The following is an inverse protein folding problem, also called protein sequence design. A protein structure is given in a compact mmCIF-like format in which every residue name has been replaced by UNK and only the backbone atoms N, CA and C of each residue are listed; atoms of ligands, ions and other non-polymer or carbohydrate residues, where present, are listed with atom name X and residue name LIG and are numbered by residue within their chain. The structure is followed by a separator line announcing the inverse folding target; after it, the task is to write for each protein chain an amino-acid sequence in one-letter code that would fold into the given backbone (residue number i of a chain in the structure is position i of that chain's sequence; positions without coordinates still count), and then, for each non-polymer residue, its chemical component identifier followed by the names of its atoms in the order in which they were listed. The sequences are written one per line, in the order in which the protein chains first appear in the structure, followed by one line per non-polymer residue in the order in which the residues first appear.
data_IF_468522940301
#
_entry.id   IF_468522940301
#
_cell.length_a   1.000
_cell.length_b   1.000
_cell.length_c   1.000
_cell.angle_alpha   90.00
_cell.angle_beta   90.00
_cell.angle_gamma   90.00
#
_symmetry.space_group_name_H-M   'P 1'
#
loop_
_entity.id
_entity.type
_entity.pdbx_description
1 polymer ?
#
# COMPACT_ATOMS: atom_id res chain seq x y z
N UNK A 1 -15.71 -51.81 40.90
CA UNK A 1 -15.24 -50.75 40.52
C UNK A 1 -14.67 -50.07 39.80
N UNK A 2 -13.42 -50.73 40.29
CA UNK A 2 -12.11 -50.06 39.23
C UNK A 2 -11.66 -50.26 37.87
N UNK A 3 -12.12 -51.77 37.40
CA UNK A 3 -11.66 -52.03 35.96
C UNK A 3 -12.09 -51.43 34.35
N UNK A 4 -13.80 -50.92 34.81
CA UNK A 4 -14.02 -49.81 33.65
C UNK A 4 -13.51 -48.52 33.77
N UNK A 5 -12.82 -47.85 34.72
CA UNK A 5 -12.32 -46.58 34.46
C UNK A 5 -10.78 -46.70 33.53
N UNK A 6 -10.49 -48.15 33.81
CA UNK A 6 -8.69 -48.66 32.77
C UNK A 6 -9.02 -48.50 31.49
N UNK A 7 -10.22 -49.19 31.44
CA UNK A 7 -10.56 -49.37 29.85
C UNK A 7 -11.12 -48.04 29.18
N UNK A 8 -11.91 -47.26 29.70
CA UNK A 8 -12.41 -45.80 29.10
C UNK A 8 -10.89 -44.92 29.11
N UNK A 9 -10.12 -44.90 29.96
CA UNK A 9 -8.73 -43.83 29.99
C UNK A 9 -7.87 -44.56 28.85
N UNK A 10 -8.00 -46.21 28.40
CA UNK A 10 -6.94 -46.44 27.21
C UNK A 10 -7.34 -46.14 26.11
N UNK A 11 -9.15 -46.02 25.69
CA UNK A 11 -10.22 -45.66 24.71
C UNK A 11 -10.04 -43.95 24.54
N UNK A 12 -9.46 -43.34 25.59
CA UNK A 12 -9.47 -41.65 25.47
C UNK A 12 -7.70 -41.41 25.19
N UNK A 13 -6.83 -42.14 25.40
CA UNK A 13 -5.53 -41.95 25.17
C UNK A 13 -5.11 -42.67 23.77
N UNK A 14 -6.19 -43.39 23.39
CA UNK A 14 -6.15 -44.13 21.97
C UNK A 14 -6.56 -42.38 20.73
N UNK A 15 -7.32 -41.51 21.31
CA UNK A 15 -8.08 -40.82 20.53
C UNK A 15 -7.22 -39.39 20.72
N UNK A 16 -6.40 -39.44 21.54
CA UNK A 16 -5.55 -38.25 22.06
C UNK A 16 -4.41 -38.17 20.76
N UNK A 17 -4.48 -38.88 19.80
CA UNK A 17 -3.55 -39.03 18.72
C UNK A 17 -4.11 -38.90 17.52
N UNK A 18 -4.92 -38.12 17.19
CA UNK A 18 -4.61 -36.96 16.11
C UNK A 18 -3.12 -36.80 15.45
N UNK A 19 -2.55 -37.30 14.71
CA UNK A 19 -1.32 -36.86 14.07
C UNK A 19 -1.79 -35.66 13.66
N UNK A 20 -1.74 -34.51 14.22
CA UNK A 20 -1.48 -33.13 13.39
C UNK A 20 -1.59 -33.32 11.92
N UNK A 21 -2.60 -33.24 11.18
CA UNK A 21 -2.51 -33.59 10.07
C UNK A 21 -1.29 -32.86 9.49
N UNK A 22 -0.55 -33.40 8.75
CA UNK A 22 0.55 -32.64 7.56
C UNK A 22 -0.40 -31.54 6.90
N UNK A 23 -0.02 -30.07 7.13
CA UNK A 23 -0.53 -29.08 6.18
C UNK A 23 -0.52 -29.86 4.53
N UNK A 24 -1.21 -30.36 4.12
CA UNK A 24 -1.02 -30.76 3.03
C UNK A 24 -2.15 -30.00 2.24
N UNK A 25 -2.47 -28.84 2.68
CA UNK A 25 -3.49 -27.80 2.61
C UNK A 25 -3.00 -26.77 2.19
N UNK A 26 -1.30 -26.62 2.29
CA UNK A 26 -0.71 -24.96 2.21
C UNK A 26 -1.10 -24.67 0.66
N UNK A 27 -1.74 -24.22 0.08
CA UNK A 27 -2.22 -23.91 -1.49
C UNK A 27 -1.26 -22.59 -1.59
N UNK A 28 -0.06 -23.13 -1.73
CA UNK A 28 1.16 -22.04 -2.28
C UNK A 28 0.61 -21.99 -4.03
N UNK A 29 0.02 -20.65 -3.72
CA UNK A 29 0.42 -20.38 -5.32
C UNK A 29 1.02 -19.39 -5.86
N UNK A 30 1.18 -19.53 -6.97
CA UNK A 30 2.41 -18.60 -7.97
C UNK A 30 1.47 -17.59 -8.84
N UNK A 31 2.23 -16.47 -8.75
CA UNK A 31 0.77 -15.45 -9.37
C UNK A 31 2.09 -15.08 -10.12
N UNK A 32 2.03 -15.01 -11.44
CA UNK A 32 3.16 -14.22 -12.71
C UNK A 32 3.10 -14.64 -13.75
N UNK A 33 4.09 -14.28 -14.79
CA UNK A 33 5.39 -14.67 -15.74
C UNK A 33 6.63 -14.76 -15.62
N UNK A 34 6.91 -15.15 -16.90
CA UNK A 34 8.38 -14.58 -16.94
C UNK A 34 9.04 -13.35 -16.48
N UNK A 35 10.06 -12.61 -16.48
CA UNK A 35 10.47 -11.58 -15.72
C UNK A 35 10.10 -11.41 -14.50
N UNK A 36 10.04 -10.18 -14.09
CA UNK A 36 9.79 -9.58 -12.59
C UNK A 36 8.39 -9.45 -12.55
N UNK A 37 7.92 -9.98 -11.53
CA UNK A 37 6.41 -9.95 -11.28
C UNK A 37 6.65 -9.58 -9.55
N UNK A 38 5.86 -8.98 -9.04
CA UNK A 38 5.96 -8.27 -7.46
C UNK A 38 4.77 -7.69 -7.03
N UNK A 39 4.22 -8.74 -5.74
CA UNK A 39 3.02 -8.10 -5.20
C UNK A 39 3.26 -7.17 -4.06
N UNK A 40 2.53 -6.02 -4.31
CA UNK A 40 2.75 -5.44 -2.86
C UNK A 40 1.79 -5.18 -1.73
N UNK A 41 0.54 -5.54 -2.02
CA UNK A 41 -0.80 -5.03 -1.35
C UNK A 41 -1.73 -6.69 -1.67
N UNK A 42 -2.42 -7.06 -0.89
CA UNK A 42 -3.18 -7.79 -0.97
C UNK A 42 -4.63 -7.28 0.02
N UNK A 43 -6.29 -7.77 -0.83
CA UNK A 43 -7.23 -6.73 0.34
C UNK A 43 -8.39 -7.81 -0.31
N UNK A 44 -9.36 -8.29 1.26
CA UNK A 44 -10.68 -9.72 1.04
C UNK A 44 -11.22 -8.63 0.74
N UNK A 45 -11.87 -9.23 -0.50
CA UNK A 45 -13.54 -8.89 -1.38
C UNK A 45 -14.37 -9.99 -1.49
N UNK A 46 -15.74 -9.59 -1.10
CA UNK A 46 -16.26 -11.24 -1.26
C UNK A 46 -15.76 -12.37 -0.76
N UNK A 47 -15.74 -13.46 -1.57
CA UNK A 47 -15.46 -15.03 -1.64
C UNK A 47 -14.05 -14.78 -2.23
N UNK A 48 -12.84 -13.90 -1.73
CA UNK A 48 -11.73 -14.06 -2.37
C UNK A 48 -10.79 -13.05 -2.23
N UNK A 49 -9.65 -12.74 -2.37
CA UNK A 49 -8.52 -11.58 -2.77
C UNK A 49 -8.90 -10.65 -3.98
N UNK A 50 -7.83 -9.86 -3.65
CA UNK A 50 -7.35 -8.57 -4.41
C UNK A 50 -5.74 -8.79 -4.52
N UNK A 51 -5.01 -8.98 -5.40
CA UNK A 51 -3.25 -8.58 -5.34
C UNK A 51 -3.41 -7.89 -6.34
N UNK A 52 -2.59 -6.78 -5.86
CA UNK A 52 -1.81 -5.67 -6.08
C UNK A 52 -0.52 -5.60 -6.28
N UNK A 53 0.66 -4.95 -7.32
CA UNK A 53 1.23 -5.04 -7.46
C UNK A 53 2.10 -4.82 -8.87
N UNK A 54 3.48 -5.05 -9.31
CA UNK A 54 3.80 -4.75 -10.79
C UNK A 54 4.35 -6.10 -11.61
N UNK A 55 2.96 -6.26 -12.42
CA UNK A 55 3.25 -7.29 -13.43
C UNK A 55 4.18 -7.23 -14.74
N UNK A 56 4.68 -7.97 -15.41
CA UNK A 56 5.30 -7.37 -16.44
C UNK A 56 4.30 -8.07 -17.74
N UNK A 57 4.44 -7.23 -18.35
CA UNK A 57 3.71 -7.64 -20.41
C UNK A 57 5.04 -8.07 -20.90
N UNK A 58 5.15 -9.29 -20.97
CA UNK A 58 6.30 -9.89 -21.68
C UNK A 58 6.24 -10.08 -23.39
N UNK A 59 7.21 -8.97 -23.70
CA UNK A 59 6.86 -9.82 -25.23
C UNK A 59 7.90 -10.75 -25.35
N UNK A 60 7.07 -11.51 -26.67
CA UNK A 60 7.86 -13.36 -26.87
C UNK A 60 7.41 -13.75 -28.20
N UNK A 61 8.28 -14.42 -28.57
CA UNK A 61 7.76 -15.23 -29.74
C UNK A 61 7.75 -16.70 -29.86
N UNK A 62 7.38 -17.41 -29.47
CA UNK A 62 7.22 -19.14 -28.63
C UNK A 62 7.58 -18.93 -27.29
N UNK A 63 8.93 -19.40 -27.09
CA UNK A 63 10.15 -19.37 -25.70
C UNK A 63 10.45 -18.63 -25.64
N UNK A 64 10.87 -17.77 -26.84
CA UNK A 64 12.04 -16.88 -26.34
C UNK A 64 11.38 -15.11 -25.96
N UNK A 65 11.90 -14.99 -25.15
CA UNK A 65 11.54 -13.42 -24.33
C UNK A 65 12.59 -12.17 -25.12
N UNK A 66 11.93 -10.97 -25.25
CA UNK A 66 12.49 -9.90 -25.44
C UNK A 66 12.44 -9.06 -24.37
N UNK A 67 13.50 -8.61 -23.28
CA UNK A 67 13.16 -8.32 -22.63
C UNK A 67 13.33 -6.86 -22.58
N UNK A 68 14.02 -6.47 -23.45
CA UNK A 68 13.79 -4.80 -24.15
C UNK A 68 12.78 -3.87 -24.54
N UNK A 69 11.55 -5.49 -24.57
CA UNK A 69 10.29 -5.03 -25.10
C UNK A 69 8.86 -5.12 -24.29
N UNK A 70 9.67 -5.56 -23.22
CA UNK A 70 8.21 -6.13 -22.26
C UNK A 70 8.42 -4.94 -20.83
N UNK A 71 7.48 -4.57 -20.76
CA UNK A 71 6.68 -3.59 -19.89
C UNK A 71 6.14 -3.99 -18.76
N UNK A 72 6.41 -3.18 -17.45
CA UNK A 72 6.37 -3.08 -16.77
C UNK A 72 4.97 -2.61 -16.26
N UNK A 73 3.83 -3.25 -15.53
CA UNK A 73 2.49 -2.49 -15.86
C UNK A 73 1.87 -2.79 -14.11
N UNK A 74 1.24 -1.62 -13.79
CA UNK A 74 0.20 -2.20 -12.44
C UNK A 74 -0.46 -2.83 -12.99
N UNK A 75 -0.47 -4.00 -11.66
CA UNK A 75 -1.01 -5.41 -12.17
C UNK A 75 -2.37 -5.57 -10.80
N UNK A 76 -3.69 -5.83 -11.17
CA UNK A 76 -4.60 -6.33 -10.64
C UNK A 76 -4.87 -7.73 -10.59
N UNK A 77 -4.71 -8.84 -9.37
CA UNK A 77 -5.36 -9.87 -9.44
C UNK A 77 -6.47 -10.24 -8.98
N UNK A 78 -7.68 -10.48 -9.64
CA UNK A 78 -8.74 -11.51 -8.01
C UNK A 78 -8.76 -12.76 -8.16
N UNK A 79 -8.49 -13.78 -6.80
CA UNK A 79 -8.56 -14.64 -6.62
C UNK A 79 -9.97 -15.30 -5.93
N UNK A 80 -10.59 -16.28 -5.60
CA UNK A 80 -10.89 -17.11 -4.91
C UNK A 80 -10.39 -17.08 -3.37
N UNK A 81 -11.12 -17.91 -2.49
CA UNK A 81 -11.00 -18.32 -1.07
C UNK A 81 -9.95 -18.83 -1.39
N UNK A 82 -9.94 -20.19 -2.45
CA UNK A 82 -8.91 -20.83 -2.70
C UNK A 82 -7.70 -20.82 -3.37
N UNK A 83 -7.55 -19.40 -3.42
CA UNK A 83 -6.19 -19.13 -4.05
C UNK A 83 -6.27 -18.96 -5.78
N UNK A 84 -7.59 -20.26 -6.35
CA UNK A 84 -7.16 -19.96 -7.80
C UNK A 84 -8.08 -18.14 -8.62
N UNK A 85 -7.24 -18.41 -9.63
CA UNK A 85 -7.35 -17.07 -10.32
C UNK A 85 -8.60 -16.83 -10.92
N UNK A 86 -9.62 -15.92 -10.50
CA UNK A 86 -10.55 -15.42 -11.37
C UNK A 86 -10.32 -14.46 -12.48
N UNK A 87 -9.58 -13.96 -12.15
CA UNK A 87 -8.99 -12.52 -13.03
C UNK A 87 -8.00 -12.17 -13.01
N UNK A 88 -6.87 -11.84 -14.20
CA UNK A 88 -5.74 -10.81 -13.92
C UNK A 88 -6.03 -9.72 -14.64
N UNK A 89 -6.00 -8.82 -14.53
CA UNK A 89 -5.65 -7.14 -15.79
C UNK A 89 -4.37 -6.22 -15.07
N UNK A 90 -3.93 -5.60 -16.27
CA UNK A 90 -2.46 -4.67 -16.35
C UNK A 90 -3.03 -3.63 -16.56
N UNK A 91 -2.38 -2.41 -15.84
CA UNK A 91 -2.72 -1.08 -16.17
C UNK A 91 -1.23 -0.34 -16.77
N UNK A 92 -1.65 0.43 -17.02
CA UNK A 92 -0.76 1.78 -17.85
C UNK A 92 0.00 2.22 -18.93
N UNK A 93 -1.09 1.59 -19.86
CA UNK A 93 -1.05 1.51 -21.47
C UNK A 93 0.45 1.70 -22.33
N UNK A 94 0.83 2.54 -22.65
CA UNK A 94 2.02 2.30 -23.67
C UNK A 94 3.18 2.54 -22.06
N UNK A 95 2.62 2.97 -21.58
CA UNK A 95 3.96 3.63 -20.24
C UNK A 95 4.33 2.19 -19.05
N UNK A 96 5.81 2.32 -18.51
CA UNK A 96 6.05 1.87 -17.37
C UNK A 96 4.90 1.75 -16.22
N UNK A 97 4.55 1.22 -15.15
CA UNK A 97 3.67 1.20 -13.93
C UNK A 97 3.50 0.33 -13.27
N UNK A 98 3.51 0.51 -11.79
CA UNK A 98 3.61 -0.17 -10.59
C UNK A 98 1.81 0.05 -9.77
N UNK A 99 1.63 -0.76 -9.24
CA UNK A 99 0.42 -0.51 -8.18
C UNK A 99 1.76 -0.89 -6.81
N UNK A 100 0.72 -0.10 -5.60
CA UNK A 100 1.52 -0.27 -4.56
C UNK A 100 0.07 -0.50 -2.98
N UNK A 101 -1.00 -0.07 -3.57
CA UNK A 101 -2.08 -0.48 -2.81
C UNK A 101 -3.05 -0.57 -3.41
N UNK A 102 -4.03 -1.84 -3.06
CA UNK A 102 -5.41 -1.70 -3.42
C UNK A 102 -6.20 -2.10 -2.65
N UNK A 103 -7.45 -1.45 -2.62
CA UNK A 103 -8.59 -1.17 -2.00
C UNK A 103 -9.77 -1.79 -2.77
N UNK A 104 -10.56 -2.97 -1.89
CA UNK A 104 -11.92 -3.11 -2.36
C UNK A 104 -12.93 -2.18 -2.17
N UNK A 105 -14.12 -2.12 -2.46
CA UNK A 105 -15.06 -1.41 -2.41
C UNK A 105 -16.39 -2.33 -2.00
N UNK A 106 -17.38 -1.84 -1.26
CA UNK A 106 -18.48 -2.76 -1.15
C UNK A 106 -19.30 -3.26 -2.13
N UNK A 107 -19.51 -3.10 -3.41
CA UNK A 107 -19.80 -3.40 -5.00
C UNK A 107 -19.06 -4.00 -5.11
N UNK A 108 -17.75 -4.38 -4.26
CA UNK A 108 -16.90 -5.57 -5.07
C UNK A 108 -16.20 -5.57 -6.18
N UNK A 109 -15.98 -3.91 -6.60
CA UNK A 109 -15.03 -2.94 -7.15
C UNK A 109 -13.80 -2.86 -6.53
N UNK A 110 -12.89 -2.16 -7.33
CA UNK A 110 -11.30 -1.73 -6.59
C UNK A 110 -10.93 -0.50 -6.93
N UNK A 111 -10.24 0.03 -6.40
CA UNK A 111 -9.18 1.41 -6.77
C UNK A 111 -7.62 0.75 -6.44
N UNK A 112 -6.75 0.96 -6.68
CA UNK A 112 -5.58 0.92 -6.59
C UNK A 112 -4.46 2.03 -7.23
N UNK A 113 -3.63 2.47 -5.95
CA UNK A 113 -2.93 3.59 -6.40
C UNK A 113 -1.63 2.81 -6.64
N UNK A 114 -0.41 3.68 -6.83
CA UNK A 114 0.83 3.46 -7.08
C UNK A 114 1.38 4.30 -8.06
N UNK A 115 2.46 4.22 -8.91
CA UNK A 115 2.78 5.00 -10.18
C UNK A 115 3.36 5.05 -11.52
N UNK A 116 3.19 5.21 -12.41
CA UNK A 116 3.49 5.37 -13.73
C UNK A 116 4.83 5.88 -14.25
N UNK A 117 5.29 5.76 -15.22
CA UNK A 117 6.95 5.94 -15.31
C UNK A 117 6.17 7.04 -16.64
N UNK A 118 6.40 8.19 -16.74
CA UNK A 118 7.15 9.01 -18.46
C UNK A 118 8.15 8.59 -19.02
N UNK A 119 7.53 8.30 -20.51
CA UNK A 119 9.25 7.70 -21.19
C UNK A 119 9.84 8.80 -21.47
N UNK A 120 9.64 10.32 -21.25
CA UNK A 120 10.20 11.21 -21.51
C UNK A 120 11.25 11.47 -20.77
N UNK A 121 10.54 11.91 -19.93
CA UNK A 121 11.41 12.29 -18.48
C UNK A 121 11.96 11.54 -17.28
N UNK A 122 11.14 10.19 -17.32
CA UNK A 122 11.49 8.98 -16.42
C UNK A 122 11.52 9.42 -15.24
N UNK A 123 10.09 10.40 -14.89
CA UNK A 123 9.83 10.53 -13.74
C UNK A 123 8.24 9.58 -13.58
N UNK A 124 8.42 9.13 -11.92
CA UNK A 124 7.44 8.93 -11.71
C UNK A 124 5.81 9.78 -11.17
N UNK A 125 4.98 9.46 -11.57
CA UNK A 125 3.47 10.12 -11.32
C UNK A 125 2.46 9.80 -10.52
N UNK A 126 1.86 9.80 -9.78
CA UNK A 126 1.08 8.95 -8.70
C UNK A 126 0.16 8.48 -10.02
N UNK A 127 -0.31 7.60 -9.96
CA UNK A 127 -1.30 6.88 -11.09
C UNK A 127 -2.28 6.19 -9.88
N UNK A 128 -3.54 6.00 -10.33
CA UNK A 128 -4.42 5.03 -9.65
C UNK A 128 -5.46 4.86 -10.93
N UNK A 129 -6.04 3.74 -10.43
CA UNK A 129 -6.64 2.85 -11.36
C UNK A 129 -8.15 1.98 -10.51
N UNK A 130 -9.27 2.47 -11.44
CA UNK A 130 -10.37 1.98 -10.40
C UNK A 130 -11.01 1.09 -11.51
N UNK A 131 -11.37 -0.24 -10.92
CA UNK A 131 -11.79 -1.54 -11.62
C UNK A 131 -13.40 -1.76 -11.34
N UNK A 132 -14.26 -2.58 -12.26
CA UNK A 132 -15.52 -3.21 -11.39
C UNK A 132 -15.13 -4.65 -11.43
N UNK A 133 -15.80 -5.73 -10.47
CA UNK A 133 -15.51 -6.43 -9.36
C UNK A 133 -14.99 -7.56 -10.95
N UNK A 134 -15.47 -7.83 -12.14
CA UNK A 134 -14.95 -8.56 -12.98
C UNK A 134 -13.52 -7.89 -13.57
N UNK A 135 -12.78 -6.94 -12.98
CA UNK A 135 -11.42 -6.57 -13.80
C UNK A 135 -11.44 -5.43 -14.58
N UNK A 136 -12.46 -5.15 -15.66
CA UNK A 136 -12.82 -4.38 -16.42
C UNK A 136 -12.24 -2.65 -15.73
N UNK A 137 -11.37 -1.98 -16.75
CA UNK A 137 -10.95 -0.73 -16.31
C UNK A 137 -12.30 0.42 -16.58
N UNK A 138 -12.65 0.96 -15.33
CA UNK A 138 -13.56 1.92 -15.00
C UNK A 138 -13.22 3.44 -15.17
N UNK A 139 -11.95 3.81 -14.65
CA UNK A 139 -11.62 4.83 -14.74
C UNK A 139 -10.02 5.02 -14.77
N UNK A 140 -9.04 5.82 -14.94
CA UNK A 140 -7.15 5.91 -14.55
C UNK A 140 -7.26 7.22 -14.49
N UNK A 141 -6.36 7.75 -13.96
CA UNK A 141 -5.60 9.23 -13.89
C UNK A 141 -4.52 9.06 -13.47
N UNK A 142 -3.59 9.68 -14.05
CA UNK A 142 -2.30 10.17 -13.49
C UNK A 142 -2.26 11.75 -13.37
N UNK A 143 -2.08 11.79 -11.78
CA UNK A 143 -1.74 13.10 -11.67
C UNK A 143 -0.09 13.30 -11.57
N UNK A 144 -0.01 14.30 -12.73
CA UNK A 144 1.57 14.95 -12.84
C UNK A 144 1.46 15.95 -11.67
N UNK A 145 3.17 16.08 -11.57
CA UNK A 145 3.86 17.37 -11.16
C UNK A 145 5.63 17.49 -11.40
N UNK A 146 6.03 18.33 -11.07
CA UNK A 146 7.48 18.34 -11.75
C UNK A 146 8.18 18.27 -10.67
N UNK A 147 7.84 16.67 -10.40
CA UNK A 147 8.75 16.01 -9.53
C UNK A 147 8.00 14.73 -9.15
N UNK A 148 9.25 13.61 -8.78
CA UNK A 148 8.74 12.00 -8.39
C UNK A 148 7.59 12.74 -7.67
N UNK A 149 6.30 11.64 -7.86
CA UNK A 149 5.08 11.56 -7.18
C UNK A 149 4.77 9.60 -7.32
N UNK A 150 4.52 9.22 -5.79
CA UNK A 150 3.60 7.64 -5.85
C UNK A 150 3.05 7.88 -5.06
N UNK A 151 1.66 6.47 -5.04
CA UNK A 151 0.62 6.32 -4.11
C UNK A 151 1.80 4.99 -3.47
N UNK A 152 1.34 5.21 -1.94
CA UNK A 152 1.73 4.29 -1.33
C UNK A 152 0.65 3.69 -0.18
N UNK A 153 -0.64 4.20 -0.30
CA UNK A 153 -1.56 3.13 0.79
C UNK A 153 -2.94 4.47 0.03
N UNK A 154 -3.98 3.79 0.48
CA UNK A 154 -5.23 4.65 0.40
C UNK A 154 -6.55 4.29 1.43
N UNK A 155 -7.31 4.82 1.30
CA UNK A 155 -9.17 5.31 2.19
C UNK A 155 -9.96 5.31 1.82
N UNK A 156 -11.20 5.15 1.87
CA UNK A 156 -12.46 5.42 1.72
C UNK A 156 -12.42 6.91 2.97
N UNK A 157 -13.02 7.70 2.28
CA UNK A 157 -13.92 9.00 2.78
C UNK A 157 -15.53 9.34 2.10
N UNK A 158 -16.31 9.43 2.87
CA UNK A 158 -17.50 9.93 2.65
C UNK A 158 -17.53 11.03 1.28
N UNK A 159 -16.10 11.19 0.71
CA UNK A 159 -16.33 11.98 -0.22
C UNK A 159 -15.87 11.92 -1.43
N UNK A 160 -15.19 10.54 -1.03
CA UNK A 160 -14.28 9.03 -2.88
C UNK A 160 -13.23 8.83 -1.84
N UNK A 161 -12.05 9.04 -1.77
CA UNK A 161 -10.83 8.52 -1.55
C UNK A 161 -9.89 9.66 -0.94
N UNK A 162 -8.91 9.45 0.19
CA UNK A 162 -7.15 9.58 0.44
C UNK A 162 -6.84 9.02 0.18
N UNK A 163 -5.58 9.38 -0.53
CA UNK A 163 -4.07 9.03 -0.85
C UNK A 163 -3.26 9.43 0.29
N UNK A 164 -2.25 8.35 1.15
CA UNK A 164 -0.81 8.89 1.09
C UNK A 164 -0.01 8.24 0.28
N UNK A 165 0.79 9.36 -0.31
CA UNK A 165 1.56 9.30 -1.04
C UNK A 165 2.96 10.08 -0.35
N UNK A 166 4.47 10.26 -1.83
CA UNK A 166 5.29 10.66 -1.52
C UNK A 166 5.53 11.47 -2.74
N UNK A 167 6.43 12.90 -2.15
CA UNK A 167 6.85 13.91 -3.66
C UNK A 167 7.91 13.99 -3.43
N UNK A 168 8.96 14.40 -4.09
CA UNK A 168 10.08 14.92 -3.75
C UNK A 168 10.27 16.39 -4.58
N UNK A 169 9.20 17.20 -5.31
CA UNK A 169 8.69 18.26 -5.24
C UNK A 169 9.48 19.43 -4.72
N UNK A 170 9.76 20.32 -4.99
CA UNK A 170 10.58 21.56 -3.81
C UNK A 170 9.26 22.30 -3.17
N UNK A 171 9.68 22.07 -1.75
CA UNK A 171 8.99 22.70 -0.72
C UNK A 171 9.15 24.47 -0.16
N UNK A 172 8.71 25.51 -0.16
CA UNK A 172 9.85 26.44 0.34
C UNK A 172 9.40 26.52 1.79
N UNK A 173 10.53 26.64 2.36
CA UNK A 173 10.07 26.63 4.05
C UNK A 173 9.20 27.46 4.68
N UNK A 174 8.45 27.49 5.42
CA UNK A 174 7.56 28.06 6.01
C UNK A 174 8.22 28.85 7.42
N UNK A 175 8.76 27.47 7.97
CA UNK A 175 9.69 27.95 9.36
C UNK A 175 10.97 27.23 9.21
N UNK A 176 11.71 28.01 9.92
CA UNK A 176 13.10 26.66 10.17
C UNK A 176 13.05 25.26 10.05
N UNK A 177 11.79 24.78 10.28
CA UNK A 177 11.55 23.21 10.64
C UNK A 177 10.81 22.79 9.50
N UNK A 178 10.49 23.50 8.42
CA UNK A 178 9.78 23.03 7.41
C UNK A 178 10.48 22.98 5.87
N UNK A 179 9.98 22.89 4.93
CA UNK A 179 10.56 22.88 3.55
C UNK A 179 11.25 21.61 3.32
N UNK A 180 11.55 21.31 1.69
CA UNK A 180 12.50 20.27 1.50
C UNK A 180 12.99 20.91 0.13
N UNK A 181 14.18 20.15 -0.34
CA UNK A 181 14.89 20.63 -1.33
C UNK A 181 14.58 19.63 -2.30
N UNK A 182 14.53 20.00 -3.38
CA UNK A 182 14.31 19.12 -4.66
C UNK A 182 15.22 17.76 -4.85
N UNK A 183 14.56 16.56 -4.59
CA UNK A 183 14.99 15.23 -4.86
C UNK A 183 15.14 14.77 -3.21
N UNK A 184 14.70 15.09 -2.16
CA UNK A 184 14.44 14.95 -1.13
C UNK A 184 12.91 14.69 -0.47
N UNK A 185 12.58 13.26 -0.60
CA UNK A 185 10.75 12.86 0.20
C UNK A 185 9.92 13.71 1.40
N UNK A 186 8.97 13.95 0.96
CA UNK A 186 7.80 14.83 1.16
C UNK A 186 6.75 13.82 2.15
N UNK A 187 5.77 13.32 2.96
CA UNK A 187 4.74 13.26 2.61
C UNK A 187 3.80 13.95 2.13
N UNK A 188 2.94 13.31 1.48
CA UNK A 188 1.92 14.05 0.37
C UNK A 188 0.43 13.53 0.99
N UNK A 189 -0.32 13.93 1.02
CA UNK A 189 -1.90 13.57 1.02
C UNK A 189 -2.50 13.95 -0.01
N UNK A 190 -3.52 13.34 -1.25
CA UNK A 190 -4.61 13.99 -1.77
C UNK A 190 -5.79 13.08 -1.74
N UNK A 191 -6.98 14.15 -1.91
CA UNK A 191 -8.13 13.32 -1.67
C UNK A 191 -8.77 13.88 -3.32
N UNK A 192 -9.44 12.49 -3.71
CA UNK A 192 -9.96 12.27 -5.23
C UNK A 192 -11.31 11.96 -4.45
N UNK A 193 -12.23 12.46 -5.47
CA UNK A 193 -13.55 11.85 -5.38
C UNK A 193 -13.88 10.39 -6.35
N UNK A 194 -14.72 10.53 -6.14
CA UNK A 194 -15.63 8.61 -6.86
C UNK A 194 -15.08 8.85 -8.45
N UNK A 195 -14.89 9.92 -9.07
CA UNK A 195 -14.62 10.34 -10.27
C UNK A 195 -12.80 10.26 -10.89
N UNK A 196 -12.09 9.79 -9.75
CA UNK A 196 -10.90 10.36 -9.82
C UNK A 196 -10.39 11.68 -10.12
N UNK A 197 -11.24 12.65 -9.45
CA UNK A 197 -11.28 14.27 -9.22
C UNK A 197 -10.72 14.35 -8.23
N UNK A 198 -9.68 14.80 -8.77
CA UNK A 198 -8.76 15.93 -6.98
C UNK A 198 -9.83 17.10 -6.76
N UNK A 199 -9.80 16.90 -5.06
CA UNK A 199 -10.20 17.73 -4.11
C UNK A 199 -9.56 18.68 -3.48
N UNK A 200 -9.53 19.89 -3.78
CA UNK A 200 -8.56 21.00 -3.04
C UNK A 200 -7.13 20.97 -3.83
N UNK A 201 -6.21 21.48 -3.45
CA UNK A 201 -4.95 21.05 -3.50
C UNK A 201 -4.62 19.77 -2.46
N UNK A 202 -2.74 18.93 -2.78
CA UNK A 202 -2.73 18.28 -1.85
C UNK A 202 -1.61 19.12 -0.76
N UNK A 203 -2.28 18.32 0.26
CA UNK A 203 -1.39 18.75 1.92
C UNK A 203 0.15 18.01 2.00
N UNK A 204 0.94 18.81 1.45
CA UNK A 204 2.35 18.66 1.82
C UNK A 204 3.09 18.58 2.90
N UNK A 205 3.38 17.09 3.51
CA UNK A 205 4.37 17.52 4.94
C UNK A 205 5.73 16.88 5.31
N UNK A 206 6.63 17.45 6.37
CA UNK A 206 7.60 16.66 5.75
C UNK A 206 8.60 18.06 6.65
N UNK A 207 9.97 17.80 6.90
CA UNK A 207 10.53 18.00 7.42
C UNK A 207 11.67 18.34 6.30
N UNK A 208 13.26 19.20 6.92
CA UNK A 208 14.37 18.95 5.57
C UNK A 208 15.10 17.54 5.72
N UNK A 209 14.40 17.15 4.58
CA UNK A 209 14.68 15.46 4.17
C UNK A 209 14.21 14.65 4.04
N UNK A 210 14.41 13.47 4.60
CA UNK A 210 13.34 12.59 3.96
C UNK A 210 12.17 11.93 4.68
N UNK A 211 11.08 12.33 4.21
CA UNK A 211 9.82 12.02 5.29
C UNK A 211 8.73 11.31 4.51
N UNK A 212 8.76 10.07 4.28
CA UNK A 212 8.24 9.29 3.59
C UNK A 212 6.78 8.30 4.47
N UNK A 213 6.00 8.57 3.94
CA UNK A 213 4.70 7.92 4.25
C UNK A 213 4.81 6.09 4.40
N UNK A 214 4.48 5.35 5.21
CA UNK A 214 4.09 3.83 5.47
C UNK A 214 2.76 3.55 5.60
N UNK A 215 2.14 4.14 5.95
CA UNK A 215 0.45 3.74 6.33
C UNK A 215 -0.56 4.97 6.76
N UNK A 216 -1.86 4.86 6.30
CA UNK A 216 -3.10 5.98 6.80
C UNK A 216 -4.01 4.58 7.11
N UNK A 217 -4.75 5.31 8.24
CA UNK A 217 -6.19 4.54 8.93
C UNK A 217 -6.88 5.02 9.48
N UNK A 218 -8.33 4.74 9.48
CA UNK A 218 -9.28 5.84 9.97
C UNK A 218 -9.06 5.46 11.86
N UNK A 219 -9.17 6.72 12.06
CA UNK A 219 -9.28 6.76 13.52
C UNK A 219 -10.76 6.42 14.11
N UNK A 220 -10.91 6.11 15.46
CA UNK A 220 -12.09 5.62 15.82
C UNK A 220 -13.08 7.03 15.98
N UNK A 221 -12.93 8.52 15.98
CA UNK A 221 -13.83 9.42 15.74
C UNK A 221 -14.36 10.07 14.81
N UNK A 222 -13.80 9.27 13.35
CA UNK A 222 -13.93 10.31 12.32
C UNK A 222 -12.57 10.72 11.31
N UNK A 223 -11.82 10.78 11.87
CA UNK A 223 -9.97 11.09 11.42
C UNK A 223 -9.14 9.97 10.69
N UNK A 224 -7.81 9.99 10.37
CA UNK A 224 -7.28 9.51 10.39
C UNK A 224 -5.95 9.51 10.85
N UNK A 225 -5.33 8.40 10.84
CA UNK A 225 -3.68 8.24 11.75
C UNK A 225 -3.24 7.93 10.18
N UNK A 226 -1.99 8.95 10.45
CA UNK A 226 -1.10 8.57 9.28
C UNK A 226 0.36 8.00 10.34
N UNK A 227 1.29 7.25 9.96
CA UNK A 227 2.76 6.95 10.13
C UNK A 227 3.29 6.37 9.11
N UNK A 228 4.86 7.38 9.36
CA UNK A 228 5.88 7.18 8.73
C UNK A 228 7.33 7.17 8.83
N UNK A 229 8.54 7.27 8.16
CA UNK A 229 9.88 7.54 8.16
C UNK A 229 10.28 8.78 8.09
N UNK A 230 11.19 9.56 9.42
CA UNK A 230 11.63 10.98 8.98
C UNK A 230 13.22 10.57 9.30
N UNK A 231 14.01 11.12 8.55
CA UNK A 231 15.41 11.64 9.23
C UNK A 231 15.65 12.46 9.73
N UNK A 232 14.44 13.11 10.58
CA UNK A 232 14.36 13.59 11.43
C UNK A 232 14.01 13.46 12.88
N UNK A 233 15.10 13.80 14.32
CA UNK A 233 15.36 13.57 15.26
C UNK A 233 14.10 14.24 16.34
N UNK A 234 13.38 13.67 17.49
CA UNK A 234 13.27 14.50 18.18
C UNK A 234 14.33 15.21 19.47
N UNK A 235 15.31 14.93 19.43
CA UNK A 235 16.42 15.28 20.39
C UNK A 235 17.04 16.64 19.95
N UNK A 236 17.87 17.36 20.09
CA UNK A 236 18.40 18.80 19.93
C UNK A 236 19.13 18.33 18.63
N UNK A 237 18.99 19.41 18.12
CA UNK A 237 19.78 19.76 16.53
C UNK A 237 20.90 19.78 16.25
N UNK A 238 21.58 19.20 17.56
CA UNK A 238 23.34 19.06 17.26
C UNK A 238 23.72 17.59 16.86
N UNK A 239 22.29 16.67 16.90
CA UNK A 239 23.02 15.25 16.64
C UNK A 239 21.88 14.39 15.76
N UNK A 240 22.52 14.09 14.48
CA UNK A 240 21.79 14.13 13.26
C UNK A 240 21.53 12.35 13.79
N UNK A 241 20.32 11.83 13.96
CA UNK A 241 20.05 10.71 14.43
C UNK A 241 19.59 9.53 13.33
N UNK A 242 19.91 8.98 13.47
CA UNK A 242 18.84 7.52 12.45
C UNK A 242 17.60 8.09 12.05
N UNK A 243 16.88 7.11 11.16
CA UNK A 243 15.61 7.25 10.74
C UNK A 243 14.72 7.31 11.90
N UNK A 244 13.77 8.66 12.04
CA UNK A 244 12.66 8.12 13.33
C UNK A 244 11.32 8.08 12.92
N UNK A 245 10.60 7.33 13.36
CA UNK A 245 8.92 7.02 13.18
C UNK A 245 8.45 8.82 13.17
N UNK A 246 7.60 9.05 12.55
CA UNK A 246 6.55 10.24 11.68
C UNK A 246 5.33 9.63 12.30
N UNK A 247 4.24 10.46 12.92
CA UNK A 247 2.99 9.98 13.10
C UNK A 247 2.36 11.47 13.66
N UNK A 248 1.42 11.06 12.53
CA UNK A 248 0.22 12.55 12.27
C UNK A 248 -1.36 12.14 12.38
N UNK A 249 -1.69 13.56 13.03
CA UNK A 249 -3.40 12.64 12.77
C UNK A 249 -3.48 13.72 12.14
N UNK A 250 -4.90 13.63 11.38
CA UNK A 250 -6.46 14.25 10.67
C UNK A 250 -7.31 14.38 11.81
N UNK A 251 -8.05 14.80 12.11
CA UNK A 251 -9.36 14.96 12.47
C UNK A 251 -10.38 14.58 11.91
N UNK A 252 -11.82 14.51 12.31
CA UNK A 252 -12.82 14.28 11.60
C UNK A 252 -13.58 15.33 11.21
N UNK A 253 -12.89 16.97 11.53
CA UNK A 253 -12.88 17.96 10.70
C UNK A 253 -12.26 18.23 9.50
N UNK A 254 -11.01 17.33 9.45
CA UNK A 254 -10.31 17.48 8.43
C UNK A 254 -8.91 18.59 8.71
N UNK A 255 -9.18 19.09 10.17
CA UNK A 255 -7.71 19.54 10.89
C UNK A 255 -6.74 18.65 10.85
N UNK A 256 -5.82 18.96 10.45
CA UNK A 256 -4.17 18.40 10.47
C UNK A 256 -3.27 18.62 11.98
N UNK A 257 -2.91 17.75 12.74
CA UNK A 257 -1.99 18.26 13.86
C UNK A 257 -0.46 18.32 13.38
N UNK A 258 0.23 19.01 14.58
CA UNK A 258 1.85 18.98 14.00
C UNK A 258 1.75 17.51 14.31
N UNK A 259 3.09 16.67 13.37
CA UNK A 259 3.64 15.45 13.56
C UNK A 259 4.37 15.60 15.10
N UNK A 260 4.41 14.56 15.36
CA UNK A 260 4.79 13.88 16.19
C UNK A 260 6.12 12.57 15.77
N UNK A 261 7.45 13.03 16.39
CA UNK A 261 8.58 12.40 15.92
C UNK A 261 8.78 11.57 17.34
N UNK A 262 8.83 9.87 16.75
CA UNK A 262 8.89 8.93 18.24
C UNK A 262 10.42 7.90 17.41
N UNK A 263 11.25 7.97 18.21
CA UNK A 263 12.38 7.90 18.22
C UNK A 263 13.45 8.72 18.92
N UNK A 264 15.12 8.27 18.37
CA UNK A 264 16.74 8.45 19.39
C UNK A 264 17.46 8.78 18.21
N UNK A 265 18.61 8.27 18.41
CA UNK A 265 19.95 8.21 17.34
C UNK A 265 19.90 7.37 16.70
N UNK A 266 19.35 5.86 16.88
CA UNK A 266 20.01 4.70 16.09
C UNK A 266 17.90 5.09 15.19
N UNK A 267 18.49 3.84 14.08
CA UNK A 267 17.15 3.63 13.03
C UNK A 267 16.07 3.01 13.74
N UNK A 268 14.82 3.55 13.74
CA UNK A 268 13.61 3.42 13.95
C UNK A 268 12.69 3.21 12.19
N UNK A 269 12.45 2.62 11.79
CA UNK A 269 11.52 2.26 10.33
C UNK A 269 10.03 2.04 10.66
N UNK A 270 9.11 2.67 10.42
CA UNK A 270 7.79 2.85 10.06
C UNK A 270 7.23 1.50 9.24
N UNK A 271 6.21 0.60 9.62
CA UNK A 271 6.08 -0.15 8.67
C UNK A 271 4.24 -0.85 8.39
N UNK A 272 3.86 -0.15 9.09
CA UNK A 272 2.07 -0.08 9.22
C UNK A 272 1.59 0.44 10.44
N UNK A 273 0.32 0.80 10.84
CA UNK A 273 -0.02 1.04 12.31
C UNK A 273 -1.34 0.31 12.06
N UNK A 274 -2.01 -0.33 13.23
CA UNK A 274 -3.45 -0.22 13.44
C UNK A 274 -4.06 0.31 14.92
N UNK A 275 -5.30 0.16 14.27
CA UNK A 275 -6.00 1.12 15.52
C UNK A 275 -7.48 0.06 15.99
N UNK A 276 -7.16 -0.15 17.47
CA UNK A 276 -7.64 -1.15 18.18
C UNK A 276 -9.23 -0.13 18.92
N UNK A 277 -9.78 -1.32 19.12
CA UNK A 277 -11.46 -0.64 19.33
C UNK A 277 -11.42 -0.12 20.68
N UNK A 278 -10.15 -0.01 21.49
CA UNK A 278 -9.86 0.82 22.74
C UNK A 278 -8.83 2.06 22.74
N UNK A 279 -8.84 2.74 21.45
CA UNK A 279 -7.93 3.41 20.82
C UNK A 279 -6.75 3.51 20.88
#
# INVERSE_FOLDING_TARGET
MTRKYLIVLFLMLLSACEKTHDIDNNIIKFYGDALEDIGYSIAEVGNGYLIAGQFTEVSRNGNIIYTKTSVKKMGIIKTGTDGNEIWKESFGDKVPAAGSKVLALDDGSAICVGYAIDTVTLMKDLYVVKVDAEGNSLSQKIYKADGNQYGIDIINTPEGFLILGSTDVAREPVTESSGNTAGKKDIQLLRINNNLEQIGSPYVTGFPGNDEGAAIKSDLNGGYIIVGTTDRSDQQATEQGGNNIFLMKINADGSITEPRIIGGLDDEYAADIEVLNDG
#
